data_IF_161866428064
#
_entry.id   IF_161866428064
#
_cell.length_a   1.000
_cell.length_b   1.000
_cell.length_c   1.000
_cell.angle_alpha   90.00
_cell.angle_beta   90.00
_cell.angle_gamma   90.00
#
_symmetry.space_group_name_H-M   'P 1'
#
loop_
_entity.id
_entity.type
_entity.pdbx_description
1 polymer ?
#
# COMPACT_ATOMS: atom_id res chain seq x y z
N UNK A 1 6.59 -72.80 17.16
CA UNK A 1 5.05 -72.30 16.83
C UNK A 1 4.33 -71.98 18.62
N UNK A 2 3.88 -71.02 18.99
CA UNK A 2 3.37 -70.08 18.50
C UNK A 2 3.44 -68.69 19.63
N UNK A 3 4.45 -68.03 20.04
CA UNK A 3 4.41 -66.70 20.72
C UNK A 3 5.01 -65.22 20.26
N UNK A 4 4.95 -65.21 18.92
CA UNK A 4 5.42 -64.12 18.29
C UNK A 4 4.18 -63.31 17.72
N UNK A 5 3.07 -63.01 18.30
CA UNK A 5 1.79 -62.24 16.92
C UNK A 5 0.91 -60.98 18.01
N UNK A 6 1.46 -60.73 19.49
CA UNK A 6 0.74 -59.83 20.07
C UNK A 6 1.83 -58.71 20.18
N UNK A 7 3.01 -58.66 19.89
CA UNK A 7 3.66 -57.10 20.62
C UNK A 7 4.14 -56.42 19.14
N UNK A 8 4.14 -57.10 18.00
CA UNK A 8 4.08 -56.03 16.42
C UNK A 8 2.90 -55.37 16.66
N UNK A 9 1.91 -55.77 17.41
CA UNK A 9 0.33 -55.10 16.49
C UNK A 9 0.51 -53.68 17.58
N UNK A 10 0.78 -54.23 18.33
CA UNK A 10 0.46 -52.59 19.54
C UNK A 10 1.93 -51.70 19.42
N UNK A 11 2.94 -52.30 18.41
CA UNK A 11 3.97 -50.84 18.18
C UNK A 11 4.12 -50.13 16.76
N UNK A 12 2.62 -50.71 16.14
CA UNK A 12 2.36 -49.73 15.04
C UNK A 12 1.42 -49.11 15.32
N UNK A 13 0.37 -49.45 16.34
CA UNK A 13 -0.67 -48.54 16.55
C UNK A 13 -0.31 -47.52 17.79
N UNK A 14 0.91 -47.36 18.46
CA UNK A 14 1.12 -46.35 19.02
C UNK A 14 2.27 -45.33 18.01
N UNK A 15 2.73 -45.86 16.96
CA UNK A 15 3.20 -44.56 15.89
C UNK A 15 2.25 -43.87 15.01
N UNK A 16 1.13 -44.84 15.14
CA UNK A 16 0.03 -43.74 14.04
C UNK A 16 -0.30 -42.63 15.04
N UNK A 17 -0.43 -42.58 15.85
CA UNK A 17 -0.72 -41.42 16.56
C UNK A 17 0.09 -40.47 17.12
N UNK A 18 1.97 -40.30 16.45
CA UNK A 18 2.55 -39.42 16.86
C UNK A 18 2.80 -38.34 15.23
N UNK A 19 2.35 -38.87 14.46
CA UNK A 19 1.79 -38.09 13.75
C UNK A 19 0.85 -37.28 12.66
N UNK A 20 -0.18 -37.50 13.04
CA UNK A 20 -1.38 -36.64 13.03
C UNK A 20 -0.94 -35.81 14.12
N UNK A 21 -0.73 -34.65 14.03
CA UNK A 21 -0.52 -33.20 13.73
C UNK A 21 -0.83 -33.18 12.33
N UNK A 22 -2.85 -33.20 12.29
CA UNK A 22 -2.99 -31.94 11.38
C UNK A 22 -2.93 -30.94 11.81
N UNK A 23 -1.21 -30.05 11.10
CA UNK A 23 -1.38 -28.79 11.74
C UNK A 23 -2.00 -28.04 11.02
N UNK A 24 -3.50 -27.66 11.33
CA UNK A 24 -4.43 -26.89 11.29
C UNK A 24 -3.80 -26.22 11.08
N UNK A 25 -3.73 -25.24 9.33
CA UNK A 25 -2.79 -23.76 9.07
C UNK A 25 -4.11 -22.72 10.20
N UNK A 26 -3.13 -21.60 10.73
CA UNK A 26 -3.51 -20.44 11.50
C UNK A 26 -4.01 -19.83 10.74
N UNK A 27 -5.43 -19.14 10.57
CA UNK A 27 -5.49 -18.18 10.09
C UNK A 27 -5.50 -16.82 10.86
N UNK A 28 -4.71 -16.06 10.39
CA UNK A 28 -4.74 -14.94 10.89
C UNK A 28 -5.82 -14.17 10.24
N UNK A 29 -6.78 -13.19 11.10
CA UNK A 29 -7.71 -11.91 10.49
C UNK A 29 -7.18 -11.04 10.73
N UNK A 30 -6.97 -9.46 9.89
CA UNK A 30 -6.83 -8.49 10.10
C UNK A 30 -7.77 -7.47 9.35
N UNK A 31 -8.06 -6.30 10.87
CA UNK A 31 -9.07 -5.39 10.07
C UNK A 31 -8.47 -4.40 8.81
N UNK A 32 -8.54 -4.20 7.49
CA UNK A 32 -8.39 -3.42 6.87
C UNK A 32 -8.30 -1.88 7.60
N UNK A 33 -7.53 -1.24 6.85
CA UNK A 33 -7.20 0.30 7.14
C UNK A 33 -8.99 0.71 6.69
N UNK A 34 -9.31 1.82 7.54
CA UNK A 34 -10.54 2.56 7.18
C UNK A 34 -10.70 3.60 5.75
N UNK A 35 -11.49 4.02 5.21
CA UNK A 35 -11.71 5.06 4.41
C UNK A 35 -11.62 6.32 5.09
N UNK A 36 -10.94 7.33 4.67
CA UNK A 36 -11.03 8.92 4.85
C UNK A 36 -11.75 9.54 3.55
N UNK A 37 -11.05 9.60 2.91
CA UNK A 37 -11.36 10.15 1.63
C UNK A 37 -11.24 9.17 0.08
N UNK A 38 -12.04 9.11 -0.37
CA UNK A 38 -12.08 8.83 -1.75
C UNK A 38 -11.57 9.33 -3.08
N UNK A 39 -10.77 9.37 -3.50
CA UNK A 39 -10.21 10.73 -4.60
C UNK A 39 -10.17 10.06 -6.05
N UNK A 40 -10.70 11.06 -7.06
CA UNK A 40 -10.83 10.24 -8.70
C UNK A 40 -9.99 11.17 -9.38
N UNK A 41 -8.80 10.16 -10.29
CA UNK A 41 -8.45 10.66 -11.49
C UNK A 41 -9.22 11.85 -12.25
N UNK A 42 -10.33 12.03 -12.30
CA UNK A 42 -11.53 13.20 -13.11
C UNK A 42 -11.61 13.86 -12.34
N UNK A 43 -11.56 14.73 -11.37
CA UNK A 43 -10.71 15.69 -10.12
C UNK A 43 -10.21 16.84 -11.36
N UNK A 44 -11.04 18.17 -11.37
CA UNK A 44 -10.33 18.85 -12.02
C UNK A 44 -9.50 20.04 -10.73
N UNK A 45 -9.98 19.78 -9.51
CA UNK A 45 -8.97 20.84 -8.50
C UNK A 45 -8.46 19.98 -7.95
N UNK A 46 -7.15 20.63 -8.67
CA UNK A 46 -5.72 19.70 -8.02
C UNK A 46 -5.69 20.21 -6.38
N UNK A 47 -6.43 20.85 -5.68
CA UNK A 47 -5.97 20.93 -4.23
C UNK A 47 -6.45 20.00 -3.87
N UNK A 48 -7.25 18.85 -3.95
CA UNK A 48 -8.14 17.91 -4.19
C UNK A 48 -7.49 16.67 -4.07
N UNK A 49 -6.06 16.80 -5.06
CA UNK A 49 -4.97 15.55 -5.85
C UNK A 49 -4.37 15.00 -4.32
N UNK A 50 -5.14 14.09 -3.02
CA UNK A 50 -4.19 13.44 -2.11
C UNK A 50 -4.94 12.48 -1.75
N UNK A 51 -5.16 11.62 -1.03
CA UNK A 51 -5.05 10.26 -0.71
C UNK A 51 -5.35 10.22 1.13
N UNK A 52 -6.48 9.94 1.50
CA UNK A 52 -6.30 9.49 2.98
C UNK A 52 -7.31 8.79 3.56
N UNK A 53 -6.79 7.89 4.30
CA UNK A 53 -7.37 6.84 5.33
C UNK A 53 -6.35 6.71 6.44
N UNK A 54 -7.72 6.20 7.41
CA UNK A 54 -7.26 5.69 8.44
C UNK A 54 -6.51 4.13 8.97
N UNK A 55 -5.42 4.27 9.32
CA UNK A 55 -4.83 2.95 10.18
C UNK A 55 -5.64 2.09 10.86
N UNK A 56 -5.54 1.00 11.51
CA UNK A 56 -6.77 0.12 12.15
C UNK A 56 -5.85 -0.10 13.27
N UNK A 57 -4.33 0.15 13.96
CA UNK A 57 -3.99 -0.49 14.88
C UNK A 57 -4.62 -0.43 16.12
N UNK A 58 -4.10 -1.16 16.87
CA UNK A 58 -4.78 -1.52 18.08
C UNK A 58 -6.59 -2.37 18.28
N UNK A 59 -6.63 -2.34 16.93
CA UNK A 59 -7.95 -3.33 17.12
C UNK A 59 -7.92 -4.64 16.49
N UNK A 60 -6.61 -5.37 16.14
CA UNK A 60 -6.71 -6.81 16.13
C UNK A 60 -6.70 -7.58 17.28
N UNK A 61 -7.71 -8.41 16.85
CA UNK A 61 -7.73 -8.82 18.06
C UNK A 61 -7.42 -10.72 18.37
N UNK A 62 -6.57 -10.81 17.44
CA UNK A 62 -5.18 -11.94 17.03
C UNK A 62 -3.91 -11.35 17.67
N UNK A 63 -3.49 -10.20 18.76
CA UNK A 63 -2.44 -9.87 19.12
C UNK A 63 -2.16 -10.37 20.16
N UNK A 64 -3.19 -10.92 21.12
CA UNK A 64 -3.18 -11.08 22.43
C UNK A 64 -2.52 -12.98 22.40
N UNK A 65 -2.22 -13.39 21.68
CA UNK A 65 -1.39 -14.71 21.70
C UNK A 65 -0.10 -15.10 21.67
N UNK A 66 0.70 -13.64 21.11
CA UNK A 66 2.17 -13.85 20.93
C UNK A 66 2.61 -14.62 19.60
N UNK A 67 1.28 -15.33 18.77
CA UNK A 67 1.45 -16.31 17.49
C UNK A 67 1.37 -15.35 16.56
N UNK A 68 1.00 -13.71 16.94
CA UNK A 68 1.12 -12.67 15.89
C UNK A 68 1.71 -11.43 16.15
N UNK A 69 2.29 -11.03 15.00
CA UNK A 69 2.60 -9.52 15.04
C UNK A 69 2.08 -8.62 14.25
N UNK A 70 1.25 -7.55 14.53
CA UNK A 70 0.77 -6.59 13.61
C UNK A 70 1.74 -5.37 13.15
N UNK A 71 2.09 -5.55 12.21
CA UNK A 71 3.15 -4.70 11.25
C UNK A 71 2.98 -3.07 11.20
N UNK A 72 1.66 -2.95 10.74
CA UNK A 72 1.24 -1.69 9.95
C UNK A 72 0.43 -1.71 8.69
N UNK A 73 0.48 -0.71 8.24
CA UNK A 73 0.02 -0.58 6.93
C UNK A 73 0.79 0.18 5.81
N UNK A 74 0.34 -0.98 4.69
CA UNK A 74 0.98 -0.48 3.86
C UNK A 74 0.55 -0.17 2.39
N UNK A 75 1.00 0.74 1.67
CA UNK A 75 0.19 1.51 0.65
C UNK A 75 0.79 0.95 -0.97
N UNK A 76 -0.01 0.70 -1.44
CA UNK A 76 0.26 -0.18 -2.68
C UNK A 76 -0.16 0.85 -4.14
N UNK A 77 0.63 1.09 -5.01
CA UNK A 77 0.76 2.00 -5.99
C UNK A 77 0.94 1.10 -7.54
N UNK A 78 -0.02 1.94 -8.65
CA UNK A 78 0.35 1.38 -9.54
C UNK A 78 0.51 3.10 -10.83
N UNK A 79 1.39 2.90 -11.60
CA UNK A 79 1.03 3.81 -12.60
C UNK A 79 0.46 3.30 -13.95
N UNK A 80 -0.53 4.35 -14.65
CA UNK A 80 -0.90 4.07 -16.08
C UNK A 80 -0.86 4.69 -17.00
N UNK A 81 -0.52 4.53 -18.43
CA UNK A 81 -0.40 5.55 -19.44
C UNK A 81 -2.04 5.68 -19.79
N UNK A 82 -3.01 4.89 -19.45
CA UNK A 82 -4.48 4.59 -19.99
C UNK A 82 -5.17 4.49 -18.77
N UNK A 83 -6.26 5.64 -18.79
CA UNK A 83 -7.05 5.43 -17.76
C UNK A 83 -8.50 4.45 -17.94
N UNK A 84 -8.10 4.00 -18.84
CA UNK A 84 -8.82 2.84 -19.40
C UNK A 84 -8.75 1.48 -18.91
N UNK A 85 -7.54 1.40 -18.84
CA UNK A 85 -6.54 0.10 -18.30
C UNK A 85 -6.68 0.32 -17.14
N UNK A 86 -6.20 1.63 -16.02
CA UNK A 86 -6.49 2.10 -14.75
C UNK A 86 -8.43 1.18 -14.26
N UNK A 87 -9.04 2.19 -15.03
CA UNK A 87 -10.59 1.10 -14.56
C UNK A 87 -10.50 -0.09 -14.63
N UNK A 88 -10.28 -0.60 -15.89
CA UNK A 88 -10.68 -1.77 -16.18
C UNK A 88 -10.19 -2.61 -14.92
N UNK A 89 -8.66 -2.31 -14.58
CA UNK A 89 -7.94 -3.08 -13.91
C UNK A 89 -8.66 -2.72 -12.50
N UNK A 90 -8.87 -1.20 -12.12
CA UNK A 90 -9.65 -0.94 -10.43
C UNK A 90 -11.04 -2.18 -10.58
N UNK A 91 -11.76 -2.28 -11.55
CA UNK A 91 -13.01 -2.97 -11.76
C UNK A 91 -12.54 -4.61 -11.19
N UNK A 92 -11.07 -5.10 -11.97
CA UNK A 92 -11.10 -6.46 -11.86
C UNK A 92 -10.68 -6.51 -10.06
N UNK A 93 -10.25 -5.71 -9.98
CA UNK A 93 -9.52 -5.75 -8.09
C UNK A 93 -11.16 -5.90 -7.14
N UNK A 94 -11.85 -5.21 -7.50
CA UNK A 94 -13.18 -5.00 -6.61
C UNK A 94 -13.90 -6.19 -6.74
N UNK A 95 -13.97 -6.76 -7.80
CA UNK A 95 -14.33 -8.04 -8.19
C UNK A 95 -13.92 -9.55 -7.52
N UNK A 96 -12.79 -9.45 -6.83
CA UNK A 96 -12.08 -10.15 -5.86
C UNK A 96 -12.13 -9.86 -4.46
N UNK A 97 -12.36 -8.83 -4.19
CA UNK A 97 -12.49 -7.79 -2.59
C UNK A 97 -13.54 -8.61 -1.87
N UNK A 98 -14.46 -9.38 -2.35
CA UNK A 98 -15.61 -9.58 -2.02
C UNK A 98 -15.74 -11.42 -1.48
N UNK A 99 -14.25 -11.78 -1.22
CA UNK A 99 -13.93 -13.23 -0.95
C UNK A 99 -13.86 -13.36 0.07
N UNK A 100 -13.67 -15.01 0.84
CA UNK A 100 -13.30 -15.17 2.34
C UNK A 100 -11.73 -15.12 2.69
N UNK A 101 -10.84 -14.99 1.79
CA UNK A 101 -9.63 -15.07 1.97
C UNK A 101 -8.83 -13.54 1.65
N UNK A 102 -9.07 -12.74 2.70
CA UNK A 102 -8.43 -11.36 2.80
C UNK A 102 -7.38 -11.30 2.29
N UNK A 103 -6.22 -12.47 2.48
CA UNK A 103 -4.60 -12.38 1.73
C UNK A 103 -5.02 -11.90 0.74
N UNK A 104 -5.37 -13.28 -0.41
CA UNK A 104 -5.84 -13.68 -0.96
C UNK A 104 -6.22 -12.43 -2.12
N UNK A 105 -6.55 -11.02 -1.96
CA UNK A 105 -7.04 -9.92 -2.41
C UNK A 105 -5.54 -9.21 -2.78
N UNK A 106 -5.26 -9.11 -1.41
CA UNK A 106 -3.59 -8.31 -1.81
C UNK A 106 -2.50 -9.19 -2.20
N UNK A 107 -2.53 -10.17 -2.28
CA UNK A 107 -1.85 -11.16 -2.89
C UNK A 107 -1.81 -11.00 -4.40
N UNK A 108 -2.84 -10.92 -5.10
CA UNK A 108 -3.37 -10.70 -6.37
C UNK A 108 -3.28 -9.55 -6.93
N UNK A 109 -3.46 -8.77 -6.07
CA UNK A 109 -2.87 -7.14 -6.03
C UNK A 109 -1.46 -6.91 -5.86
N UNK A 110 -0.62 -7.34 -5.81
CA UNK A 110 0.45 -7.40 -5.46
C UNK A 110 1.24 -8.12 -7.25
N UNK A 111 0.96 -9.64 -7.22
CA UNK A 111 1.65 -10.63 -7.70
C UNK A 111 0.85 -10.99 -9.13
N UNK A 112 -0.02 -10.42 -9.12
CA UNK A 112 -1.06 -10.45 -10.69
C UNK A 112 -1.41 -9.27 -10.71
N UNK A 113 -1.38 -8.47 -10.61
CA UNK A 113 -1.66 -6.76 -11.10
C UNK A 113 -0.27 -5.94 -11.07
N UNK A 114 0.76 -6.41 -10.35
CA UNK A 114 2.16 -5.88 -10.13
C UNK A 114 2.01 -4.58 -9.85
N UNK A 115 0.73 -4.19 -8.49
CA UNK A 115 1.49 -3.08 -7.81
C UNK A 115 2.33 -3.17 -6.72
N UNK A 116 3.22 -1.65 -6.47
CA UNK A 116 4.52 -1.75 -5.76
C UNK A 116 4.28 -0.92 -4.23
N UNK A 117 4.85 -1.32 -3.38
CA UNK A 117 4.31 -0.81 -2.00
C UNK A 117 4.92 0.97 -2.59
N UNK A 118 4.56 1.88 -1.90
CA UNK A 118 5.15 3.21 -1.86
C UNK A 118 5.80 3.62 -0.76
N UNK A 119 7.14 4.23 -1.55
CA UNK A 119 7.98 3.98 0.03
C UNK A 119 7.71 5.43 0.03
N UNK A 120 8.27 5.83 1.36
CA UNK A 120 8.30 6.95 2.53
C UNK A 120 9.86 7.18 2.64
N UNK A 121 10.46 8.31 2.78
CA UNK A 121 11.32 8.70 2.76
C UNK A 121 11.51 9.89 3.76
N UNK A 122 12.88 9.81 4.84
CA UNK A 122 12.96 10.99 5.85
C UNK A 122 14.18 11.07 5.65
N UNK A 123 14.75 11.88 6.09
CA UNK A 123 16.26 12.30 6.22
C UNK A 123 17.17 11.01 6.89
N UNK A 124 17.50 10.23 5.87
CA UNK A 124 18.91 9.35 6.87
C UNK A 124 17.53 8.19 6.92
N UNK A 125 16.58 8.13 6.60
CA UNK A 125 15.53 6.52 6.61
C UNK A 125 14.57 6.22 5.61
N UNK A 126 14.41 5.38 5.29
CA UNK A 126 13.41 4.75 3.98
C UNK A 126 12.91 3.88 4.62
N UNK A 127 11.45 4.02 4.74
CA UNK A 127 10.31 2.81 5.51
C UNK A 127 9.23 2.71 4.40
N UNK A 128 8.54 1.35 4.12
CA UNK A 128 7.72 1.05 3.14
C UNK A 128 6.30 1.17 3.82
N UNK A 129 6.00 1.23 5.01
CA UNK A 129 5.25 0.81 5.88
C UNK A 129 5.01 1.96 6.58
N UNK A 130 3.30 1.96 6.83
CA UNK A 130 3.07 3.23 8.15
C UNK A 130 3.21 1.83 9.33
N UNK A 131 4.49 2.01 9.96
CA UNK A 131 4.42 1.15 11.27
C UNK A 131 3.35 1.17 12.45
N UNK A 132 3.47 -0.02 12.62
CA UNK A 132 2.36 -0.05 14.33
C UNK A 132 2.34 1.04 15.23
N UNK A 133 1.77 1.82 15.48
CA UNK A 133 1.89 3.10 16.54
C UNK A 133 0.80 2.41 17.89
N UNK A 134 0.48 1.26 17.68
CA UNK A 134 -0.74 0.76 18.73
C UNK A 134 -2.32 1.73 18.87
N UNK A 135 -2.03 2.82 18.04
CA UNK A 135 -3.14 3.76 18.10
C UNK A 135 -3.56 3.79 16.56
N UNK A 136 -4.72 4.36 16.14
CA UNK A 136 -5.08 3.98 14.95
C UNK A 136 -4.97 5.62 14.49
N UNK A 137 -4.04 6.06 13.51
CA UNK A 137 -3.78 7.28 12.97
C UNK A 137 -4.41 7.86 11.47
N UNK A 138 -4.39 9.00 10.79
CA UNK A 138 -4.47 9.03 10.16
C UNK A 138 -3.43 9.40 8.87
N UNK A 139 -3.50 8.94 7.68
CA UNK A 139 -2.80 8.99 6.66
C UNK A 139 -3.20 9.81 5.46
N UNK A 140 -1.97 10.82 5.56
CA UNK A 140 -2.24 11.94 4.06
C UNK A 140 -1.13 11.65 3.42
N UNK A 141 -1.25 11.75 1.92
CA UNK A 141 -0.60 11.15 1.01
C UNK A 141 -0.64 12.19 -0.20
N UNK A 142 0.41 13.29 -0.29
CA UNK A 142 0.44 14.28 -1.94
C UNK A 142 1.69 13.19 -2.53
N UNK A 143 1.50 12.90 -3.81
CA UNK A 143 2.45 12.40 -4.74
C UNK A 143 3.17 13.39 -5.29
N UNK A 144 2.79 14.17 -5.82
CA UNK A 144 3.87 15.13 -6.52
C UNK A 144 3.30 17.21 -5.93
N UNK A 145 3.96 17.37 -6.46
CA UNK A 145 4.30 18.93 -6.10
C UNK A 145 3.27 19.83 -7.00
N UNK A 146 2.11 20.66 -7.09
CA UNK A 146 1.84 21.26 -7.77
C UNK A 146 2.24 23.32 -7.06
N UNK A 147 2.28 23.61 -7.65
CA UNK A 147 1.87 25.55 -7.27
C UNK A 147 0.59 25.56 -7.50
N UNK A 148 -0.09 26.07 -6.30
CA UNK A 148 -1.53 26.71 -6.10
C UNK A 148 -1.99 27.92 -6.76
N UNK A 149 -2.82 28.93 -6.59
CA UNK A 149 -3.10 30.42 -6.57
C UNK A 149 -2.27 31.39 -6.28
N UNK A 150 -1.85 30.97 -5.12
CA UNK A 150 -0.37 31.91 -4.45
C UNK A 150 0.93 30.79 -4.40
N UNK A 151 2.59 31.80 -4.81
CA UNK A 151 3.49 31.59 -4.72
C UNK A 151 3.69 31.10 -2.74
N UNK A 152 3.37 31.56 -2.32
CA UNK A 152 3.53 31.29 -1.23
C UNK A 152 2.62 29.87 -0.14
N UNK A 153 1.90 29.32 -0.94
CA UNK A 153 1.33 27.97 -0.38
C UNK A 153 1.06 26.89 -1.78
N UNK A 154 2.89 26.67 -1.65
CA UNK A 154 2.81 24.95 -2.68
C UNK A 154 2.26 24.27 -1.95
N UNK A 155 1.65 23.23 -2.81
CA UNK A 155 1.18 21.76 -2.46
C UNK A 155 2.05 20.71 -2.85
N UNK A 156 3.07 21.03 -1.46
CA UNK A 156 4.48 19.71 -1.76
C UNK A 156 4.06 18.48 -1.92
N UNK A 157 4.70 17.62 -2.45
CA UNK A 157 4.62 16.28 -1.94
C UNK A 157 4.97 15.60 -0.90
N UNK A 158 4.25 14.87 0.41
CA UNK A 158 4.57 14.41 1.25
C UNK A 158 3.71 13.19 1.65
N UNK A 159 4.26 12.57 2.75
CA UNK A 159 3.37 11.58 3.98
C UNK A 159 3.33 12.10 5.02
N UNK A 160 2.12 12.14 5.92
CA UNK A 160 1.95 12.73 7.14
C UNK A 160 1.04 11.56 7.26
N UNK A 161 1.72 11.41 9.13
CA UNK A 161 0.64 10.86 9.93
C UNK A 161 0.13 11.37 10.98
N UNK A 162 -1.03 11.77 12.02
CA UNK A 162 -1.16 12.17 12.61
C UNK A 162 -2.28 11.67 13.66
N UNK A 163 -2.89 12.26 14.52
CA UNK A 163 -3.98 11.21 15.47
C UNK A 163 -5.05 11.95 15.06
N UNK A 164 -5.21 13.27 14.14
CA UNK A 164 -6.65 13.79 13.79
C UNK A 164 -6.49 14.03 12.21
N UNK A 165 -7.83 13.90 12.00
CA UNK A 165 -7.86 13.83 10.12
C UNK A 165 -7.31 15.56 9.96
N UNK A 166 -6.86 15.28 8.93
CA UNK A 166 -6.27 16.37 8.05
C UNK A 166 -7.71 17.13 6.99
N UNK A 167 -8.31 18.08 7.30
CA UNK A 167 -9.71 18.60 6.45
C UNK A 167 -9.12 19.13 5.17
N UNK A 168 -8.02 19.71 5.06
CA UNK A 168 -7.56 20.42 4.21
C UNK A 168 -5.89 20.44 4.22
N UNK A 169 -4.82 20.88 2.94
CA UNK A 169 -3.47 20.47 3.19
C UNK A 169 -3.38 21.88 4.05
N UNK A 170 -2.54 21.56 4.90
CA UNK A 170 -1.41 22.48 5.66
C UNK A 170 -0.43 22.50 5.67
N UNK A 171 0.44 23.32 5.31
CA UNK A 171 1.59 23.32 5.18
C UNK A 171 2.37 23.78 6.59
N UNK A 172 1.77 23.95 7.30
CA UNK A 172 2.31 23.96 8.75
C UNK A 172 2.38 21.84 9.07
N UNK A 173 2.36 21.01 8.44
CA UNK A 173 2.12 19.57 9.19
C UNK A 173 3.68 18.94 8.69
N UNK A 174 4.38 19.80 7.53
CA UNK A 174 5.55 19.83 7.35
C UNK A 174 6.76 20.14 8.09
N UNK A 175 6.41 20.92 9.26
CA UNK A 175 7.05 21.21 10.20
C UNK A 175 7.59 20.06 11.59
N UNK A 176 9.18 20.37 11.64
CA UNK A 176 9.11 19.53 12.86
C UNK A 176 8.90 19.98 14.32
N UNK A 177 8.02 19.06 15.35
CA UNK A 177 7.43 19.23 16.20
C UNK A 177 5.79 19.68 16.43
N UNK A 178 4.95 19.39 15.04
CA UNK A 178 4.00 19.07 14.79
C UNK A 178 3.20 18.17 15.72
N UNK A 179 3.68 17.06 15.81
CA UNK A 179 3.81 15.27 16.58
C UNK A 179 3.23 14.72 15.44
N UNK A 180 3.43 15.37 14.16
CA UNK A 180 3.37 14.18 12.95
C UNK A 180 4.70 14.08 12.21
N UNK A 181 4.45 12.79 11.85
CA UNK A 181 5.52 11.99 11.02
C UNK A 181 5.60 12.42 9.80
N UNK A 182 6.63 13.00 8.88
CA UNK A 182 6.39 13.74 7.68
C UNK A 182 7.38 12.71 7.05
N UNK A 183 7.29 12.48 5.94
CA UNK A 183 8.00 11.72 4.66
C UNK A 183 7.69 12.35 3.12
N UNK A 184 8.69 11.73 2.56
CA UNK A 184 8.37 12.01 0.89
C UNK A 184 8.01 10.71 0.50
N UNK A 185 7.10 11.00 -0.67
CA UNK A 185 7.01 9.74 -1.59
C UNK A 185 7.76 9.53 -2.64
N UNK A 186 8.06 8.17 -2.61
CA UNK A 186 8.81 7.93 -3.71
C UNK A 186 9.11 6.34 -4.10
N UNK A 187 8.82 5.86 -5.91
CA UNK A 187 8.57 5.01 -6.22
C UNK A 187 9.36 4.16 -6.07
N UNK A 188 8.78 2.20 -6.05
CA UNK A 188 9.56 1.13 -5.26
C UNK A 188 10.05 0.64 -6.39
N UNK A 189 10.58 1.23 -7.22
CA UNK A 189 11.82 0.87 -8.50
C UNK A 189 12.99 1.33 -8.61
N UNK A 190 13.21 2.57 -8.16
CA UNK A 190 14.41 3.51 -7.58
C UNK A 190 14.02 4.29 -6.67
N UNK A 191 14.89 4.23 -5.37
CA UNK A 191 14.48 5.05 -4.10
C UNK A 191 14.87 6.18 -4.26
N UNK A 192 15.26 6.88 -5.49
CA UNK A 192 15.26 8.44 -5.77
C UNK A 192 14.26 8.60 -6.84
N UNK A 193 13.63 7.77 -7.77
CA UNK A 193 12.15 8.26 -8.20
C UNK A 193 11.28 8.51 -7.41
N UNK A 194 10.76 10.13 -7.51
CA UNK A 194 9.53 10.56 -7.11
C UNK A 194 8.31 10.44 -8.13
N UNK A 195 7.25 11.57 -7.93
CA UNK A 195 6.45 11.22 -8.87
C UNK A 195 6.26 12.62 -9.81
N UNK A 196 7.02 13.68 -9.45
CA UNK A 196 7.24 14.95 -10.08
C UNK A 196 7.82 14.33 -11.49
N UNK A 197 6.79 13.67 -12.50
CA UNK A 197 7.20 13.49 -13.51
C UNK A 197 8.05 14.75 -14.58
N UNK A 198 8.89 14.46 -14.64
CA UNK A 198 9.96 15.45 -15.47
C UNK A 198 10.87 14.62 -16.46
N UNK A 199 11.13 15.16 -17.84
CA UNK A 199 11.86 14.63 -18.75
C UNK A 199 13.36 14.99 -18.26
N UNK A 200 13.55 15.89 -17.88
CA UNK A 200 14.83 16.06 -17.30
C UNK A 200 15.58 15.98 -16.08
N UNK A 201 14.31 15.66 -15.07
CA UNK A 201 14.80 15.18 -13.62
C UNK A 201 15.35 14.11 -13.81
N UNK A 202 16.53 13.50 -13.17
CA UNK A 202 16.81 11.67 -12.89
C UNK A 202 16.68 10.60 -11.69
N UNK A 203 15.87 12.08 -10.83
CA UNK A 203 15.53 11.70 -9.70
C UNK A 203 13.66 11.43 -9.81
N UNK A 204 13.10 12.62 -10.38
CA UNK A 204 11.64 11.74 -11.09
C UNK A 204 11.41 11.42 -12.82
N UNK A 205 12.44 10.57 -13.32
CA UNK A 205 11.77 10.70 -14.46
C UNK A 205 10.62 10.01 -14.89
N UNK A 206 10.30 10.31 -16.07
CA UNK A 206 8.95 10.31 -17.16
C UNK A 206 8.73 8.45 -16.81
N UNK A 207 7.76 8.17 -16.17
CA UNK A 207 7.33 6.63 -16.55
C UNK A 207 7.53 5.98 -18.08
N UNK A 208 8.15 4.78 -18.08
CA UNK A 208 8.52 4.52 -19.53
C UNK A 208 7.81 2.68 -19.44
N UNK A 209 7.57 2.31 -20.90
CA UNK A 209 7.43 0.91 -21.28
C UNK A 209 8.61 0.16 -20.57
N UNK A 210 8.44 -1.23 -19.79
CA UNK A 210 9.23 -1.71 -19.39
C UNK A 210 9.78 -1.13 -17.73
N UNK A 211 9.04 -0.09 -17.04
CA UNK A 211 8.78 0.19 -15.64
C UNK A 211 8.21 -0.85 -15.10
N UNK A 212 8.33 -2.01 -14.06
CA UNK A 212 7.58 -2.36 -13.14
C UNK A 212 6.51 -2.27 -12.75
N UNK A 213 6.32 -0.78 -12.49
CA UNK A 213 5.24 -0.05 -11.78
C UNK A 213 4.39 0.62 -13.01
N UNK A 214 4.43 0.41 -14.20
CA UNK A 214 3.58 0.92 -15.20
C UNK A 214 2.90 -0.23 -15.95
N UNK A 215 1.71 -0.25 -15.98
CA UNK A 215 0.95 -0.33 -17.03
C UNK A 215 0.70 0.60 -18.32
N UNK A 216 1.96 0.21 -19.47
CA UNK A 216 1.78 0.21 -20.50
C UNK A 216 0.46 0.41 -21.97
N UNK A 217 0.42 1.82 -22.47
CA UNK A 217 -0.26 1.39 -23.28
C UNK A 217 0.36 2.29 -24.73
N UNK A 218 0.11 2.07 -25.98
CA UNK A 218 0.70 2.52 -26.80
C UNK A 218 0.07 3.87 -27.05
N UNK A 219 -1.08 3.47 -26.72
CA UNK A 219 -2.08 5.22 -27.05
C UNK A 219 -2.50 5.45 -25.60
N UNK A 220 -2.17 6.43 -25.22
CA UNK A 220 -2.35 7.46 -23.80
C UNK A 220 -4.04 8.24 -23.98
N UNK A 221 -4.33 8.08 -22.71
CA UNK A 221 -5.67 8.68 -22.69
C UNK A 221 -5.97 9.93 -23.35
N UNK A 222 -4.48 11.07 -22.56
CA UNK A 222 -4.48 12.06 -22.57
C UNK A 222 -2.54 12.28 -22.70
N UNK A 223 -2.06 12.83 -23.84
CA UNK A 223 -0.20 13.27 -23.86
C UNK A 223 -0.01 14.18 -22.81
N UNK A 224 1.33 13.38 -22.01
CA UNK A 224 2.29 13.66 -21.11
C UNK A 224 1.25 13.71 -19.64
N UNK A 225 0.09 12.83 -19.66
CA UNK A 225 -0.62 12.63 -18.29
C UNK A 225 -0.50 11.15 -17.78
N UNK A 226 -0.27 10.78 -16.55
CA UNK A 226 -0.07 9.55 -16.02
C UNK A 226 -1.53 9.62 -15.04
N UNK A 227 -2.02 8.39 -14.96
CA UNK A 227 -3.03 8.12 -13.85
C UNK A 227 -2.44 7.06 -12.89
N UNK A 228 -2.07 7.18 -11.74
CA UNK A 228 -1.80 6.60 -10.42
C UNK A 228 -3.27 6.33 -9.64
N UNK A 229 -3.28 4.87 -9.38
CA UNK A 229 -4.04 4.06 -8.54
C UNK A 229 -3.35 3.34 -7.17
N UNK A 230 -4.33 3.82 -6.48
CA UNK A 230 -3.69 3.37 -5.11
C UNK A 230 -4.25 2.73 -4.44
N UNK A 231 -3.85 1.48 -3.67
CA UNK A 231 -4.79 0.71 -2.75
C UNK A 231 -4.03 0.94 -1.02
N UNK A 232 -4.38 0.31 0.35
CA UNK A 232 -3.92 0.37 1.48
C UNK A 232 -4.36 -1.19 2.04
N UNK A 233 -3.50 -1.92 2.96
CA UNK A 233 -3.47 -3.23 3.36
C UNK A 233 -3.06 -3.02 5.01
N UNK A 234 -3.50 -3.54 5.57
CA UNK A 234 -3.06 -3.93 6.81
C UNK A 234 -2.34 -5.27 6.93
N UNK A 235 -1.34 -5.56 7.45
CA UNK A 235 0.33 -6.40 7.52
C UNK A 235 0.02 -6.23 8.73
N UNK A 236 0.49 -7.71 8.74
CA UNK A 236 1.48 -8.63 10.01
C UNK A 236 1.95 -10.16 9.62
N UNK A 237 2.27 -10.87 10.43
CA UNK A 237 2.92 -11.57 10.35
C UNK A 237 3.15 -12.39 11.63
N UNK A 238 3.19 -14.33 11.28
CA UNK A 238 3.09 -15.14 12.61
C UNK A 238 4.53 -15.31 12.97
N UNK A 239 5.11 -15.92 13.72
CA UNK A 239 6.06 -16.75 14.32
C UNK A 239 7.09 -17.73 13.02
N UNK A 240 6.30 -17.91 11.98
CA UNK A 240 7.16 -18.82 10.96
C UNK A 240 7.59 -17.33 10.07
N UNK A 241 7.10 -16.23 10.35
CA UNK A 241 7.29 -15.20 9.38
C UNK A 241 6.76 -15.20 8.18
N UNK A 242 5.46 -15.50 8.21
CA UNK A 242 4.55 -16.01 6.97
C UNK A 242 3.77 -14.42 7.47
N UNK A 243 3.39 -13.63 6.13
CA UNK A 243 2.92 -12.66 6.00
C UNK A 243 1.61 -12.92 5.89
N UNK A 244 0.37 -12.12 6.37
CA UNK A 244 -0.77 -11.89 6.03
C UNK A 244 -1.24 -10.44 6.12
N UNK A 245 -2.40 -10.65 5.61
CA UNK A 245 -2.62 -9.30 4.92
C UNK A 245 -4.54 -9.66 5.12
N UNK A 246 -5.13 -7.68 5.45
CA UNK A 246 -6.53 -7.39 5.46
C UNK A 246 -6.60 -7.33 4.41
N UNK A 247 -8.01 -7.64 3.55
CA UNK A 247 -8.31 -7.30 2.38
C UNK A 247 -8.03 -5.82 2.17
N UNK A 248 -7.73 -5.29 0.97
CA UNK A 248 -7.59 -4.19 0.33
C UNK A 248 -8.58 -3.03 -0.08
N UNK A 249 -8.12 -1.84 1.03
CA UNK A 249 -9.16 -0.23 1.11
C UNK A 249 -8.70 0.15 -0.33
N UNK A 250 -9.39 0.28 -1.59
CA UNK A 250 -9.09 1.03 -2.93
C UNK A 250 -9.00 2.66 -2.12
N UNK A 251 -8.02 3.61 -2.24
CA UNK A 251 -7.59 5.20 -1.88
C UNK A 251 -8.18 5.82 -2.56
N UNK A 252 -8.72 5.35 -4.18
CA UNK A 252 -8.88 5.98 -5.20
C UNK A 252 -7.64 6.44 -6.24
N UNK A 253 -7.71 7.57 -7.41
CA UNK A 253 -6.59 7.28 -8.17
C UNK A 253 -6.54 8.86 -8.33
N UNK A 254 -5.01 9.52 -9.00
CA UNK A 254 -5.38 11.01 -9.41
C UNK A 254 -4.43 10.91 -10.69
N UNK A 255 -4.55 12.06 -11.05
CA UNK A 255 -3.67 12.36 -12.67
C UNK A 255 -2.19 13.17 -12.16
N UNK A 256 -1.51 12.80 -12.69
CA UNK A 256 0.26 13.80 -12.51
C UNK A 256 0.03 14.03 -14.57
N UNK A 257 0.86 15.29 -13.96
CA UNK A 257 0.66 16.16 -15.36
C UNK A 257 2.47 16.50 -15.90
N UNK A 258 3.19 16.06 -17.29
CA UNK A 258 4.56 16.12 -16.95
C UNK A 258 4.91 17.74 -17.48
N UNK A 259 4.30 18.38 -17.60
CA UNK A 259 4.17 19.97 -18.42
C UNK A 259 3.93 20.73 -16.76
N UNK A 260 4.04 20.69 -16.01
CA UNK A 260 3.80 21.11 -14.50
C UNK A 260 5.39 21.20 -14.16
N UNK A 261 6.34 20.11 -14.98
CA UNK A 261 7.46 19.96 -14.22
C UNK A 261 8.97 20.25 -15.00
N UNK A 262 8.19 20.58 -16.55
CA UNK A 262 9.23 20.32 -17.60
C UNK A 262 9.79 21.77 -17.35
N UNK A 263 9.13 22.81 -17.21
CA UNK A 263 9.44 24.13 -17.11
C UNK A 263 10.49 24.86 -15.53
N UNK A 264 10.94 24.32 -14.57
CA UNK A 264 11.37 24.47 -13.71
C UNK A 264 12.87 24.43 -13.88
N UNK A 265 13.80 24.74 -14.81
CA UNK A 265 14.72 24.37 -14.89
C UNK A 265 15.22 25.81 -15.88
#
# INVERSE_FOLDING_TARGET
>A
MKVVRGLSFMLFTFCLFLFASCGLEAFYYLDPPQEDRLVLYTNSDRTLDYFSFRTNEGSEPNISLGEFEFLGTEVYYKIYRSSSAMTSCQSSISSITNGTDASAAAEKLIDSYGYKTLRFISPGSQVSIVKDAQTPRYVYIRLNHFQGESEDNPYTNVVCTGRTQMKEYDSSWNTEGSGVDVYFPRRNINSSYGFNFNSKDENSPVPKNGDEDVTWSDTATEEGCWYIDMYAVSVGRDTSFTTSYSEVLHLGSITVRESEYDEYN
#
